data_IF_725872449206
#
_entry.id   IF_725872449206
#
_cell.length_a   1.000
_cell.length_b   1.000
_cell.length_c   1.000
_cell.angle_alpha   90.00
_cell.angle_beta   90.00
_cell.angle_gamma   90.00
#
_symmetry.space_group_name_H-M   'P 1'
#
loop_
_entity.id
_entity.type
_entity.pdbx_description
1 polymer ?
#
# COMPACT_ATOMS: atom_id res chain seq x y z
N UNK A 1 13.85 26.77 -21.42
CA UNK A 1 14.12 26.65 -20.13
C UNK A 1 13.30 25.44 -20.48
N UNK A 2 14.16 24.21 -19.65
CA UNK A 2 14.03 22.64 -20.32
C UNK A 2 12.53 22.93 -19.06
N UNK A 3 11.57 21.57 -19.72
CA UNK A 3 10.49 21.33 -18.90
C UNK A 3 10.61 20.81 -17.38
N UNK A 4 12.03 20.24 -16.86
CA UNK A 4 12.06 20.27 -15.35
C UNK A 4 12.21 21.45 -14.98
N UNK A 5 12.90 22.65 -15.51
CA UNK A 5 13.14 23.68 -14.55
C UNK A 5 11.42 24.21 -14.58
N UNK A 6 10.96 24.34 -15.40
CA UNK A 6 9.20 24.76 -15.74
C UNK A 6 8.46 23.85 -15.29
N UNK A 7 8.52 22.68 -15.07
CA UNK A 7 8.30 21.68 -14.07
C UNK A 7 8.27 22.20 -12.33
N UNK A 8 9.53 22.51 -11.97
CA UNK A 8 9.81 22.61 -10.85
C UNK A 8 9.20 24.55 -10.32
N UNK A 9 9.48 25.03 -11.14
CA UNK A 9 8.75 26.43 -10.85
C UNK A 9 7.38 26.68 -10.50
N UNK A 10 6.75 25.70 -11.58
CA UNK A 10 4.97 25.35 -11.13
C UNK A 10 4.57 24.81 -9.90
N UNK A 11 5.67 23.60 -9.36
CA UNK A 11 5.55 22.90 -7.87
C UNK A 11 5.59 24.24 -6.93
N UNK A 12 6.51 25.03 -6.97
CA UNK A 12 6.81 25.72 -6.24
C UNK A 12 5.98 27.00 -6.17
N UNK A 13 5.41 27.36 -7.06
CA UNK A 13 4.53 28.56 -7.83
C UNK A 13 3.14 27.89 -6.87
N UNK A 14 2.51 26.72 -7.26
CA UNK A 14 1.24 26.35 -6.38
C UNK A 14 1.23 26.02 -5.16
N UNK A 15 2.51 25.66 -4.47
CA UNK A 15 2.48 25.57 -2.70
C UNK A 15 3.03 26.76 -2.05
N UNK A 16 3.15 28.06 -2.85
CA UNK A 16 3.60 29.36 -2.67
C UNK A 16 4.69 29.92 -2.16
N UNK A 17 5.73 28.62 -2.18
CA UNK A 17 7.25 28.75 -2.27
C UNK A 17 8.00 29.87 -2.16
N UNK A 18 8.35 30.61 -1.23
CA UNK A 18 9.18 31.71 -1.33
C UNK A 18 10.79 30.74 -2.10
N UNK A 19 10.86 31.78 -3.47
CA UNK A 19 12.08 31.30 -3.88
C UNK A 19 12.75 32.46 -5.05
N UNK A 20 14.00 32.37 -5.09
CA UNK A 20 14.50 33.75 -5.99
C UNK A 20 14.57 32.46 -7.08
N UNK A 21 14.92 32.92 -8.53
CA UNK A 21 15.41 32.55 -9.46
C UNK A 21 17.00 31.84 -9.45
N UNK A 22 17.58 32.70 -8.53
CA UNK A 22 18.94 31.86 -8.24
C UNK A 22 18.91 30.72 -7.63
N UNK A 23 17.80 30.96 -6.75
CA UNK A 23 17.66 29.42 -5.51
C UNK A 23 17.53 28.76 -6.21
N UNK A 24 16.28 28.62 -7.48
CA UNK A 24 15.30 27.60 -8.02
C UNK A 24 16.60 26.74 -9.26
N UNK A 25 17.59 27.79 -9.60
CA UNK A 25 18.71 27.34 -10.53
C UNK A 25 19.66 26.58 -9.39
N UNK A 26 20.20 27.12 -8.25
CA UNK A 26 21.18 26.23 -7.72
C UNK A 26 20.56 25.18 -6.73
N UNK A 27 19.35 25.14 -6.63
CA UNK A 27 18.62 23.48 -6.17
C UNK A 27 18.94 22.42 -7.62
N UNK A 28 18.34 23.11 -8.55
CA UNK A 28 18.47 22.07 -9.38
C UNK A 28 19.85 21.56 -9.79
N UNK A 29 21.12 22.60 -9.91
CA UNK A 29 22.13 21.94 -10.29
C UNK A 29 22.65 21.21 -9.27
N UNK A 30 22.50 21.29 -7.76
CA UNK A 30 22.82 19.95 -6.83
C UNK A 30 21.78 19.00 -7.09
N UNK A 31 20.44 19.01 -7.46
CA UNK A 31 19.87 17.74 -8.10
C UNK A 31 20.61 17.42 -9.15
N UNK A 32 20.66 17.97 -10.20
CA UNK A 32 21.79 17.02 -11.55
C UNK A 32 23.24 16.36 -10.73
N UNK A 33 23.74 17.16 -10.26
CA UNK A 33 25.06 17.24 -9.78
C UNK A 33 24.54 15.53 -8.51
N UNK A 34 24.31 15.59 -7.88
CA UNK A 34 24.21 14.47 -6.80
C UNK A 34 23.21 13.12 -7.39
N UNK A 35 22.25 13.25 -7.96
CA UNK A 35 21.54 12.52 -8.68
C UNK A 35 22.06 11.78 -10.31
N UNK A 36 22.96 12.23 -10.70
CA UNK A 36 23.79 11.28 -11.90
C UNK A 36 23.72 10.54 -11.63
N UNK A 37 24.58 9.65 -11.18
CA UNK A 37 24.47 7.79 -10.67
C UNK A 37 23.52 7.54 -10.68
N UNK A 38 22.31 7.78 -9.77
CA UNK A 38 21.31 7.24 -9.86
C UNK A 38 20.60 7.20 -11.51
N UNK A 39 20.24 8.48 -11.94
CA UNK A 39 20.20 8.59 -13.34
C UNK A 39 20.86 7.63 -14.27
N UNK A 40 21.85 7.25 -14.24
CA UNK A 40 22.99 7.05 -15.18
C UNK A 40 22.87 5.30 -14.70
N UNK A 41 22.39 5.01 -13.99
CA UNK A 41 22.30 3.60 -13.11
C UNK A 41 20.36 3.47 -13.72
N UNK A 42 19.60 3.70 -13.50
CA UNK A 42 18.18 3.91 -14.01
C UNK A 42 17.94 3.76 -15.46
N UNK A 43 18.43 4.81 -16.22
CA UNK A 43 18.48 4.58 -17.83
C UNK A 43 18.62 3.26 -18.16
N UNK A 44 19.55 2.44 -17.53
CA UNK A 44 19.88 0.87 -18.23
C UNK A 44 18.69 0.51 -18.15
N UNK A 45 17.22 0.13 -17.59
CA UNK A 45 16.16 -0.18 -17.54
C UNK A 45 15.64 0.15 -18.77
N UNK A 46 14.93 -1.22 -19.07
CA UNK A 46 14.48 -0.92 -20.63
C UNK A 46 13.00 0.01 -20.31
N UNK A 47 12.45 -0.02 -18.87
CA UNK A 47 11.03 0.40 -18.74
C UNK A 47 11.83 2.12 -18.46
N UNK A 48 12.84 2.37 -18.91
CA UNK A 48 13.46 3.91 -18.61
C UNK A 48 12.34 4.97 -19.32
N UNK A 49 11.80 6.19 -18.77
CA UNK A 49 11.29 7.38 -19.19
C UNK A 49 11.70 8.26 -19.14
N UNK A 50 12.76 8.90 -20.33
CA UNK A 50 13.56 9.77 -20.05
C UNK A 50 13.12 11.43 -19.50
N UNK A 51 11.28 11.20 -19.77
CA UNK A 51 11.05 13.20 -19.67
C UNK A 51 10.62 12.86 -18.28
N UNK A 52 10.36 11.60 -18.05
CA UNK A 52 9.84 11.58 -16.12
C UNK A 52 10.77 10.99 -15.55
N UNK A 53 12.03 11.24 -16.23
CA UNK A 53 13.04 10.44 -15.22
C UNK A 53 12.55 9.32 -13.94
N UNK A 54 12.29 8.45 -14.39
CA UNK A 54 11.79 7.52 -13.79
C UNK A 54 12.04 6.22 -14.63
N UNK A 55 11.52 4.94 -13.28
CA UNK A 55 11.59 3.58 -14.54
C UNK A 55 10.01 3.10 -14.00
N UNK A 56 9.08 3.10 -15.26
CA UNK A 56 7.78 2.84 -14.98
C UNK A 56 7.20 1.36 -15.06
N UNK A 57 6.45 0.92 -14.20
CA UNK A 57 6.13 -0.89 -14.75
C UNK A 57 5.06 -1.12 -13.86
N UNK A 58 4.50 -2.51 -14.49
CA UNK A 58 3.17 -2.93 -13.98
C UNK A 58 3.35 -3.60 -12.74
N UNK A 59 2.27 -2.89 -11.65
CA UNK A 59 2.19 -4.14 -10.54
C UNK A 59 0.73 -4.74 -10.72
N UNK A 60 1.09 -5.92 -11.65
CA UNK A 60 -0.03 -6.93 -11.54
C UNK A 60 0.37 -8.15 -10.80
N UNK A 61 -0.30 -8.26 -10.01
CA UNK A 61 -0.23 -9.61 -9.00
C UNK A 61 -2.11 -10.57 -8.77
N UNK A 62 -1.67 -11.04 -9.79
CA UNK A 62 -3.10 -12.21 -9.75
C UNK A 62 -2.77 -13.24 -8.75
N UNK A 63 -3.45 -13.62 -7.61
CA UNK A 63 -3.66 -14.35 -6.62
C UNK A 63 -4.78 -15.20 -7.02
N UNK A 64 -4.50 -16.69 -7.23
CA UNK A 64 -5.58 -17.61 -7.13
C UNK A 64 -6.00 -18.10 -6.09
N UNK A 65 -7.11 -18.88 -6.05
CA UNK A 65 -7.96 -18.62 -5.04
C UNK A 65 -7.35 -20.83 -4.27
N UNK A 66 -6.74 -19.61 -2.54
CA UNK A 66 -6.12 -20.53 -2.26
C UNK A 66 -7.66 -21.61 -1.15
N UNK A 67 -7.73 -22.72 -2.19
CA UNK A 67 -8.70 -23.59 -1.43
C UNK A 67 -8.40 -24.36 -0.17
N UNK A 68 -6.52 -24.25 -0.12
CA UNK A 68 -6.94 -25.59 1.18
C UNK A 68 -6.70 -24.45 2.57
N UNK A 69 -6.61 -23.22 2.49
CA UNK A 69 -6.01 -22.39 3.07
C UNK A 69 -7.84 -21.60 3.61
N UNK A 70 -8.48 -21.64 2.34
CA UNK A 70 -10.20 -21.42 3.22
C UNK A 70 -10.55 -22.70 4.06
N UNK A 71 -10.49 -24.10 3.71
CA UNK A 71 -11.22 -25.02 4.11
C UNK A 71 -10.53 -25.24 5.51
N UNK A 72 -9.18 -24.99 5.97
CA UNK A 72 -8.52 -24.29 7.20
C UNK A 72 -9.12 -23.68 8.00
N UNK A 73 -9.63 -22.45 7.45
CA UNK A 73 -9.44 -21.34 8.09
C UNK A 73 -11.06 -21.80 8.62
N UNK A 74 -11.92 -22.33 7.57
CA UNK A 74 -13.25 -22.27 7.88
C UNK A 74 -13.28 -23.41 9.05
N UNK A 75 -12.43 -24.44 8.75
CA UNK A 75 -12.54 -25.36 9.89
C UNK A 75 -11.97 -24.83 11.18
N UNK A 76 -11.03 -23.61 11.46
CA UNK A 76 -11.07 -23.16 12.76
C UNK A 76 -12.23 -22.37 12.92
N UNK A 77 -12.42 -21.63 12.53
CA UNK A 77 -13.76 -21.06 12.66
C UNK A 77 -14.61 -21.95 13.01
N UNK A 78 -15.26 -22.73 12.89
CA UNK A 78 -16.01 -24.13 13.56
C UNK A 78 -15.58 -24.48 15.19
N UNK A 79 -14.31 -24.91 15.04
CA UNK A 79 -13.86 -24.95 16.28
C UNK A 79 -14.37 -24.06 17.17
N UNK A 80 -13.66 -22.67 17.13
CA UNK A 80 -14.08 -21.41 17.93
C UNK A 80 -15.55 -21.36 18.25
N UNK A 81 -16.24 -22.00 17.51
CA UNK A 81 -17.86 -21.95 17.34
C UNK A 81 -17.95 -23.17 18.41
N UNK A 82 -17.84 -24.07 18.46
CA UNK A 82 -17.82 -25.27 19.27
C UNK A 82 -17.22 -24.80 20.63
N UNK A 83 -16.19 -24.40 20.97
CA UNK A 83 -15.55 -23.83 21.84
C UNK A 83 -16.40 -22.87 22.73
N UNK A 84 -16.88 -21.69 22.40
CA UNK A 84 -18.39 -20.66 22.50
C UNK A 84 -19.48 -21.47 22.74
N UNK A 85 -19.65 -23.13 22.46
CA UNK A 85 -20.44 -23.54 22.92
C UNK A 85 -21.68 -23.84 22.49
N UNK A 86 -21.46 -24.07 20.83
CA UNK A 86 -22.29 -23.83 19.65
C UNK A 86 -22.35 -25.62 19.65
N UNK A 87 -23.34 -26.65 19.53
CA UNK A 87 -23.76 -27.62 19.29
C UNK A 87 -24.67 -28.34 18.64
N UNK A 88 -24.45 -29.48 17.69
CA UNK A 88 -25.45 -30.00 17.28
C UNK A 88 -25.62 -29.13 16.05
N UNK A 89 -27.56 -28.68 16.14
CA UNK A 89 -28.56 -28.21 14.99
C UNK A 89 -27.68 -26.66 15.01
N UNK A 90 -27.42 -25.96 15.97
CA UNK A 90 -27.08 -24.34 15.60
C UNK A 90 -25.35 -24.75 15.32
N UNK A 91 -24.41 -25.43 15.57
CA UNK A 91 -23.44 -25.76 15.15
C UNK A 91 -23.37 -25.58 13.56
N UNK A 92 -24.15 -26.55 12.81
CA UNK A 92 -24.85 -26.48 11.28
C UNK A 92 -25.10 -25.41 10.26
N UNK A 93 -25.76 -25.24 11.42
CA UNK A 93 -26.76 -23.34 10.72
C UNK A 93 -25.24 -22.69 11.10
N UNK A 94 -24.60 -22.60 11.93
CA UNK A 94 -23.48 -21.29 11.91
C UNK A 94 -22.62 -21.68 10.65
N UNK A 95 -22.20 -22.88 10.19
CA UNK A 95 -21.57 -23.66 9.10
C UNK A 95 -21.82 -22.83 8.07
N UNK A 96 -23.52 -23.21 7.97
CA UNK A 96 -24.20 -22.99 7.01
C UNK A 96 -24.23 -21.32 6.35
N UNK A 97 -24.23 -20.48 8.12
CA UNK A 97 -24.27 -19.01 7.73
C UNK A 97 -22.77 -18.78 7.36
N UNK A 98 -21.74 -19.44 7.55
CA UNK A 98 -20.21 -18.92 7.30
C UNK A 98 -20.56 -19.02 6.07
N UNK A 99 -20.96 -19.97 5.09
CA UNK A 99 -20.70 -20.58 3.91
C UNK A 99 -21.42 -19.39 3.24
N UNK A 100 -22.59 -19.06 3.04
CA UNK A 100 -23.32 -18.15 2.86
C UNK A 100 -22.24 -16.39 2.58
N UNK A 101 -22.20 -16.51 4.11
CA UNK A 101 -21.09 -14.75 3.97
C UNK A 101 -19.91 -15.09 3.31
N UNK A 102 -19.60 -16.04 2.56
CA UNK A 102 -18.26 -16.29 1.95
C UNK A 102 -18.02 -16.75 1.02
N UNK A 103 -19.27 -16.95 -0.06
CA UNK A 103 -19.97 -17.18 -0.78
C UNK A 103 -19.73 -15.41 -1.91
N UNK A 104 -20.41 -14.74 -1.37
CA UNK A 104 -20.15 -13.21 -1.97
C UNK A 104 -18.24 -13.22 -2.36
N UNK A 105 -17.78 -13.73 -1.25
CA UNK A 105 -16.43 -13.41 -1.69
C UNK A 105 -15.87 -14.69 -3.02
N UNK A 106 -16.37 -15.51 -2.84
CA UNK A 106 -15.97 -16.50 -4.51
C UNK A 106 -16.16 -15.93 -5.52
N UNK A 107 -17.44 -15.12 -5.72
CA UNK A 107 -18.30 -15.07 -6.89
C UNK A 107 -17.99 -13.79 -7.74
N UNK A 108 -17.17 -12.80 -6.97
CA UNK A 108 -16.97 -11.16 -7.83
C UNK A 108 -15.20 -10.79 -7.39
N UNK A 109 -14.59 -11.39 -9.15
CA UNK A 109 -13.44 -10.55 -8.98
C UNK A 109 -14.07 -8.90 -9.02
N UNK A 110 -14.02 -8.43 -7.78
CA UNK A 110 -13.66 -6.57 -8.40
C UNK A 110 -12.94 -6.10 -8.23
N UNK A 111 -12.27 -5.83 -9.13
CA UNK A 111 -10.81 -5.44 -9.34
C UNK A 111 -10.92 -3.42 -8.90
N UNK A 112 -12.11 -2.99 -8.94
CA UNK A 112 -12.38 -1.65 -8.23
C UNK A 112 -12.46 -1.71 -6.95
N UNK A 113 -12.38 -2.95 -5.74
CA UNK A 113 -12.80 -2.74 -4.61
C UNK A 113 -11.47 -3.44 -3.88
N UNK A 114 -10.50 -3.90 -4.70
CA UNK A 114 -8.86 -3.94 -4.34
C UNK A 114 -7.82 -2.62 -3.80
N UNK A 115 -8.04 -2.33 -2.53
CA UNK A 115 -7.20 -1.00 -2.47
C UNK A 115 -5.70 -1.99 -2.80
N UNK A 116 -4.74 -0.94 -3.07
CA UNK A 116 -3.51 -1.57 -3.42
C UNK A 116 -2.45 -2.03 -2.36
N UNK A 117 -3.20 -1.46 -0.96
CA UNK A 117 -2.95 -2.29 0.32
C UNK A 117 -4.11 -3.02 0.95
N UNK A 118 -3.40 -4.15 1.41
CA UNK A 118 -4.91 -4.82 1.85
C UNK A 118 -4.55 -4.47 3.47
N UNK A 119 -5.63 -3.50 3.67
CA UNK A 119 -5.88 -3.36 5.08
C UNK A 119 -7.07 -4.56 5.65
N UNK A 120 -6.25 -5.30 5.65
CA UNK A 120 -7.05 -6.76 6.24
C UNK A 120 -8.79 -6.59 7.22
N UNK A 121 -8.53 -5.48 7.87
CA UNK A 121 -9.82 -4.87 8.19
C UNK A 121 -10.63 -4.25 7.47
N UNK A 122 -10.34 -3.96 6.30
CA UNK A 122 -10.78 -3.05 4.48
C UNK A 122 -11.32 -4.30 3.95
N UNK A 123 -11.47 -5.37 3.62
CA UNK A 123 -12.10 -6.21 2.44
C UNK A 123 -13.52 -5.69 2.24
N UNK A 124 -13.88 -5.44 1.41
CA UNK A 124 -15.39 -5.74 1.47
C UNK A 124 -15.96 -6.90 0.64
N UNK A 125 -17.05 -7.40 0.84
CA UNK A 125 -17.77 -8.26 -0.14
C UNK A 125 -19.15 -7.15 -0.97
N UNK A 126 -19.43 -7.73 -1.95
CA UNK A 126 -20.29 -7.11 -2.74
C UNK A 126 -21.47 -6.34 -2.02
N UNK A 127 -22.32 -6.86 -0.94
CA UNK A 127 -22.59 -5.71 -0.31
C UNK A 127 -22.59 -5.04 -0.05
N UNK A 128 -20.80 -4.24 0.05
CA UNK A 128 -19.85 -3.49 0.43
C UNK A 128 -19.80 -3.52 1.80
N UNK A 129 -20.10 -4.43 2.39
CA UNK A 129 -19.92 -4.48 3.78
C UNK A 129 -18.54 -4.96 4.33
N UNK A 130 -17.70 -4.51 5.12
CA UNK A 130 -16.33 -4.76 5.60
C UNK A 130 -16.66 -5.73 6.08
N UNK A 131 -15.20 -6.79 6.04
CA UNK A 131 -15.74 -8.42 6.40
C UNK A 131 -15.72 -8.41 8.39
N UNK A 132 -14.95 -7.72 8.53
CA UNK A 132 -15.47 -7.09 10.28
C UNK A 132 -16.87 -7.04 10.53
N UNK A 133 -17.66 -6.58 9.60
CA UNK A 133 -18.97 -6.07 10.15
C UNK A 133 -19.84 -7.81 9.95
N UNK A 134 -19.27 -8.35 8.98
CA UNK A 134 -19.66 -9.14 8.62
C UNK A 134 -20.08 -10.50 9.61
N UNK A 135 -18.21 -10.62 10.04
CA UNK A 135 -18.10 -11.92 11.24
C UNK A 135 -19.11 -11.30 12.62
N UNK A 136 -18.71 -10.13 13.15
CA UNK A 136 -19.87 -9.28 13.96
C UNK A 136 -21.20 -9.79 14.15
N UNK A 137 -21.79 -9.44 12.78
CA UNK A 137 -23.46 -10.01 12.45
C UNK A 137 -23.14 -11.70 12.85
N UNK A 138 -22.54 -12.40 12.16
CA UNK A 138 -22.60 -13.47 12.55
C UNK A 138 -22.67 -14.31 13.65
N UNK A 139 -21.69 -13.78 14.72
CA UNK A 139 -21.29 -13.74 15.90
C UNK A 139 -22.70 -13.67 16.70
N UNK A 140 -22.89 -12.26 16.56
CA UNK A 140 -24.10 -11.73 17.23
C UNK A 140 -25.58 -12.54 17.22
N UNK A 141 -25.87 -13.11 15.73
CA UNK A 141 -26.85 -14.08 15.56
C UNK A 141 -26.90 -15.04 15.94
N UNK A 142 -25.73 -15.76 16.34
CA UNK A 142 -25.42 -17.12 17.10
C UNK A 142 -25.11 -17.05 18.90
N UNK A 143 -25.04 -15.75 19.51
CA UNK A 143 -24.90 -15.44 20.94
C UNK A 143 -23.29 -15.40 21.66
N UNK A 144 -22.40 -15.45 20.34
CA UNK A 144 -20.93 -15.35 20.70
C UNK A 144 -20.50 -14.15 21.01
N UNK A 145 -20.94 -13.42 20.47
CA UNK A 145 -20.26 -12.18 21.09
C UNK A 145 -21.46 -11.27 22.25
N UNK A 146 -21.14 -12.06 23.37
CA UNK A 146 -21.37 -11.22 24.64
C UNK A 146 -20.83 -10.53 25.05
N UNK A 147 -21.09 -9.58 25.25
CA UNK A 147 -20.58 -7.79 25.66
C UNK A 147 -20.44 -8.01 26.96
N UNK A 148 -19.31 -8.15 27.16
CA UNK A 148 -19.11 -7.62 29.06
C UNK A 148 -18.71 -6.49 28.75
N UNK A 149 -18.97 -5.14 29.63
CA UNK A 149 -18.87 -3.98 29.60
C UNK A 149 -17.42 -3.39 30.52
N UNK A 150 -16.80 -2.22 29.78
CA UNK A 150 -15.32 -2.15 30.03
C UNK A 150 -15.58 -1.87 31.66
N UNK A 151 -16.73 -1.97 32.44
CA UNK A 151 -16.48 -1.36 33.67
C UNK A 151 -16.27 -2.76 34.42
N UNK A 152 -16.35 -3.65 33.86
CA UNK A 152 -15.77 -5.56 34.29
C UNK A 152 -14.21 -5.33 34.38
N UNK A 153 -13.44 -4.92 33.13
CA UNK A 153 -12.22 -5.65 33.08
C UNK A 153 -11.38 -4.29 33.21
N UNK A 154 -11.49 -3.02 33.85
CA UNK A 154 -10.80 -2.04 34.60
C UNK A 154 -9.48 -1.63 33.54
N UNK A 155 -9.73 -1.90 32.10
CA UNK A 155 -8.66 -1.68 30.85
C UNK A 155 -8.99 -0.81 30.36
N UNK A 156 -9.90 -0.51 29.62
CA UNK A 156 -10.25 -0.29 28.07
C UNK A 156 -10.72 -1.26 27.25
N UNK A 157 -10.10 -2.06 27.76
CA UNK A 157 -10.50 -3.42 26.55
C UNK A 157 -11.66 -4.06 27.29
N UNK A 158 -12.21 -4.55 25.99
CA UNK A 158 -14.24 -5.13 26.83
C UNK A 158 -13.62 -6.38 26.20
N UNK A 159 -14.20 -7.40 27.23
CA UNK A 159 -14.57 -8.67 26.65
C UNK A 159 -14.79 -9.25 25.52
N UNK A 160 -15.53 -8.19 24.88
CA UNK A 160 -16.13 -8.81 24.06
C UNK A 160 -15.35 -8.10 22.35
N UNK A 161 -14.43 -7.31 23.15
CA UNK A 161 -13.34 -7.26 22.19
C UNK A 161 -11.98 -8.39 22.13
N UNK A 162 -12.04 -9.09 23.36
CA UNK A 162 -10.92 -10.02 23.80
C UNK A 162 -12.26 -11.44 23.27
N UNK A 163 -13.20 -12.00 23.11
CA UNK A 163 -13.77 -13.11 22.79
C UNK A 163 -13.98 -12.71 21.07
N UNK A 164 -14.28 -11.79 20.25
CA UNK A 164 -14.69 -11.38 19.00
C UNK A 164 -13.10 -11.49 18.12
N UNK A 165 -12.25 -11.12 19.02
CA UNK A 165 -10.93 -11.18 17.84
C UNK A 165 -10.13 -12.38 17.23
N UNK A 166 -10.21 -13.79 18.13
CA UNK A 166 -10.00 -14.70 17.16
C UNK A 166 -11.02 -15.22 16.16
N UNK A 167 -12.16 -14.77 15.65
CA UNK A 167 -13.21 -15.22 15.47
C UNK A 167 -12.55 -13.99 13.70
N UNK A 168 -12.86 -12.63 13.97
CA UNK A 168 -12.36 -11.51 13.01
C UNK A 168 -10.64 -11.71 12.44
N UNK A 169 -9.97 -12.45 13.31
CA UNK A 169 -8.48 -13.23 12.85
C UNK A 169 -8.60 -14.07 12.09
N UNK A 170 -9.41 -15.09 11.91
CA UNK A 170 -9.59 -16.08 10.99
C UNK A 170 -10.22 -15.32 10.24
N UNK A 171 -11.50 -14.92 10.13
CA UNK A 171 -11.97 -14.67 9.16
C UNK A 171 -11.33 -13.57 8.17
N UNK A 172 -10.55 -12.94 8.70
CA UNK A 172 -9.47 -12.08 7.65
C UNK A 172 -8.90 -12.51 6.74
N UNK A 173 -8.40 -13.88 7.24
CA UNK A 173 -7.45 -14.91 6.41
C UNK A 173 -7.96 -15.90 5.47
N UNK A 174 -9.83 -15.81 5.75
CA UNK A 174 -10.54 -16.89 4.90
C UNK A 174 -11.20 -15.64 3.95
N UNK A 175 -11.39 -14.25 4.29
CA UNK A 175 -11.27 -13.57 3.22
C UNK A 175 -10.49 -13.14 2.24
N UNK A 176 -9.10 -13.14 2.87
CA UNK A 176 -8.01 -13.37 1.61
C UNK A 176 -7.52 -14.52 1.12
N UNK A 177 -8.11 -15.74 1.74
CA UNK A 177 -7.79 -16.57 0.80
C UNK A 177 -8.90 -16.90 -0.46
N UNK A 178 -10.41 -16.23 0.26
CA UNK A 178 -10.93 -16.38 -0.85
C UNK A 178 -11.07 -15.29 -2.07
N UNK A 179 -10.33 -14.48 -1.59
CA UNK A 179 -10.43 -13.13 -2.73
C UNK A 179 -9.01 -13.50 -3.80
N UNK A 180 -9.86 -13.80 -5.05
CA UNK A 180 -8.38 -14.11 -6.22
C UNK A 180 -8.21 -12.44 -6.40
N UNK A 181 -7.47 -11.67 -5.90
CA UNK A 181 -6.74 -10.41 -6.05
C UNK A 181 -6.04 -10.20 -7.52
N UNK A 182 -6.77 -9.58 -8.17
CA UNK A 182 -5.85 -8.55 -9.36
C UNK A 182 -5.56 -7.86 -8.82
N UNK A 183 -3.99 -7.28 -8.31
CA UNK A 183 -3.72 -5.92 -8.47
C UNK A 183 -3.32 -5.50 -9.81
N UNK A 184 -3.83 -4.40 -10.37
CA UNK A 184 -3.61 -3.27 -11.50
C UNK A 184 -3.49 -2.36 -11.06
N UNK A 185 -1.89 -1.77 -11.11
CA UNK A 185 -1.61 -0.46 -10.87
C UNK A 185 -0.18 -0.19 -11.66
N UNK A 186 -0.20 0.90 -11.91
CA UNK A 186 0.91 1.06 -12.40
C UNK A 186 2.26 1.82 -11.54
N UNK A 187 3.55 1.17 -11.00
CA UNK A 187 4.45 1.36 -9.95
C UNK A 187 5.42 2.13 -10.57
N UNK A 188 5.58 3.59 -10.06
CA UNK A 188 6.86 4.01 -10.75
C UNK A 188 8.24 4.57 -9.55
N UNK A 189 9.04 4.51 -10.06
CA UNK A 189 10.41 4.45 -9.47
C UNK A 189 10.86 5.90 -9.91
N UNK A 190 11.12 6.88 -9.36
CA UNK A 190 11.52 8.38 -9.87
C UNK A 190 12.82 8.89 -9.17
N UNK A 191 13.22 9.76 -9.82
CA UNK A 191 14.11 10.61 -8.95
C UNK A 191 14.03 12.04 -10.17
N UNK A 192 12.76 12.18 -10.59
CA UNK A 192 12.14 13.31 -11.13
C UNK A 192 12.26 14.43 -9.95
N UNK A 193 12.67 15.61 -9.43
CA UNK A 193 13.12 16.57 -8.71
C UNK A 193 12.08 17.01 -8.12
N UNK A 194 10.94 17.27 -8.87
CA UNK A 194 9.29 17.47 -8.99
C UNK A 194 8.65 16.11 -7.71
N UNK A 195 8.98 15.28 -7.87
CA UNK A 195 8.18 13.72 -7.49
C UNK A 195 9.22 14.12 -5.88
N UNK A 196 10.02 14.54 -4.92
CA UNK A 196 10.64 15.02 -3.94
C UNK A 196 9.69 15.74 -3.46
N UNK A 197 9.31 17.08 -4.23
CA UNK A 197 8.60 17.91 -3.66
C UNK A 197 7.18 17.44 -3.14
N UNK A 198 6.27 16.70 -4.48
CA UNK A 198 5.54 16.61 -4.39
C UNK A 198 5.04 14.90 -3.50
N UNK A 199 5.95 14.42 -2.80
CA UNK A 199 5.73 13.19 -2.03
C UNK A 199 4.30 12.90 -1.26
N UNK A 200 3.94 14.27 -0.99
CA UNK A 200 2.49 14.34 0.09
C UNK A 200 1.68 15.30 -0.68
N UNK A 201 1.08 15.58 -1.81
CA UNK A 201 0.56 16.69 -2.82
C UNK A 201 -1.04 16.40 -1.97
N UNK A 202 -1.74 17.43 -2.11
CA UNK A 202 -2.76 17.57 -1.88
C UNK A 202 -3.92 16.96 -2.58
N UNK A 203 -3.18 16.78 -4.17
CA UNK A 203 -4.58 15.78 -4.85
C UNK A 203 -4.32 14.77 -4.35
N UNK A 204 -3.42 14.10 -3.47
CA UNK A 204 -3.24 12.29 -2.92
C UNK A 204 -4.66 12.44 -1.79
N UNK A 205 -4.78 10.95 -1.69
CA UNK A 205 -6.51 11.58 -0.93
C UNK A 205 -5.60 11.05 0.58
N UNK A 206 -4.52 11.21 0.96
CA UNK A 206 -3.72 11.25 1.92
C UNK A 206 -2.75 12.07 2.30
N UNK A 207 -2.16 12.63 3.81
CA UNK A 207 -1.58 13.53 3.88
C UNK A 207 -0.26 12.55 4.55
N UNK A 208 1.03 13.37 4.63
CA UNK A 208 1.88 12.82 5.68
C UNK A 208 2.83 13.94 5.73
N UNK A 209 3.74 13.60 6.82
CA UNK A 209 4.83 15.44 7.54
C UNK A 209 5.55 15.22 6.37
N UNK A 210 5.53 15.38 5.25
CA UNK A 210 6.36 15.82 4.23
C UNK A 210 5.89 16.58 3.42
N UNK A 211 4.33 16.66 3.47
CA UNK A 211 3.46 17.78 2.72
C UNK A 211 4.53 19.08 3.29
N UNK A 212 4.44 19.86 1.59
CA UNK A 212 5.27 21.19 1.51
C UNK A 212 4.70 21.89 2.59
N UNK A 213 3.31 22.07 2.09
CA UNK A 213 2.30 23.11 2.72
C UNK A 213 2.49 23.43 4.05
N UNK A 214 2.15 22.21 4.85
CA UNK A 214 2.42 22.14 6.35
C UNK A 214 2.63 21.12 6.68
N UNK A 215 3.38 19.97 6.20
CA UNK A 215 4.04 18.81 6.93
C UNK A 215 5.27 19.22 7.95
N UNK A 216 5.67 18.51 8.98
CA UNK A 216 6.55 18.62 9.88
C UNK A 216 8.03 18.80 9.50
N UNK A 217 7.80 17.91 8.68
CA UNK A 217 9.69 17.61 7.73
C UNK A 217 9.10 18.20 6.16
N UNK A 218 8.64 19.01 5.83
CA UNK A 218 8.41 19.34 4.64
C UNK A 218 10.01 19.98 4.01
N UNK A 219 11.33 20.07 5.14
CA UNK A 219 12.86 20.65 4.61
C UNK A 219 13.01 18.96 4.27
N UNK A 220 12.73 17.83 4.63
CA UNK A 220 12.75 16.55 4.03
C UNK A 220 13.10 16.27 2.52
N UNK A 221 11.97 16.78 1.79
CA UNK A 221 11.83 16.99 0.80
C UNK A 221 12.94 17.30 0.01
N UNK A 222 13.54 18.30 -0.19
CA UNK A 222 14.56 19.13 -0.31
C UNK A 222 15.86 18.47 -0.25
N UNK A 223 15.97 18.05 1.15
CA UNK A 223 17.30 16.98 1.67
C UNK A 223 16.99 15.57 0.55
N UNK A 224 16.15 15.02 0.50
CA UNK A 224 15.84 14.03 -0.66
C UNK A 224 16.31 14.03 -2.22
N UNK A 225 15.85 15.70 -2.16
CA UNK A 225 16.17 15.64 -3.57
C UNK A 225 17.66 15.93 -3.83
N UNK A 226 18.38 16.64 -3.06
CA UNK A 226 19.56 17.08 -3.26
C UNK A 226 20.54 16.10 -3.18
N UNK A 227 20.07 15.07 -2.26
CA UNK A 227 20.88 14.30 -1.97
C UNK A 227 21.62 12.71 -3.22
N UNK A 228 22.57 11.80 -3.12
CA UNK A 228 23.06 11.10 -4.28
C UNK A 228 22.33 9.74 -4.33
N UNK A 229 21.39 9.47 -3.58
CA UNK A 229 21.02 8.11 -2.66
C UNK A 229 19.49 7.97 -3.08
N UNK A 230 18.90 8.48 -2.36
CA UNK A 230 17.38 9.13 -2.60
C UNK A 230 16.54 8.88 -4.07
N UNK A 231 15.71 7.52 -4.28
CA UNK A 231 14.60 7.53 -5.40
C UNK A 231 13.38 7.67 -4.59
N UNK A 232 12.11 7.98 -5.30
CA UNK A 232 10.38 7.97 -4.68
C UNK A 232 10.36 6.79 -5.48
N UNK A 233 9.43 5.80 -4.85
CA UNK A 233 8.39 4.58 -4.93
C UNK A 233 7.00 5.13 -4.82
N UNK A 234 6.38 5.32 -5.88
CA UNK A 234 4.89 5.24 -6.04
C UNK A 234 3.91 5.09 -6.53
N UNK A 235 2.48 4.45 -6.27
CA UNK A 235 1.79 3.67 -7.07
C UNK A 235 0.46 4.71 -7.42
N UNK A 236 0.43 4.55 -9.14
CA UNK A 236 -0.83 5.33 -9.29
C UNK A 236 -1.56 4.31 -9.89
N UNK A 237 -2.82 4.54 -10.34
CA UNK A 237 -3.91 3.81 -10.81
C UNK A 237 -3.76 3.43 -12.36
N UNK A 238 -3.76 2.03 -12.81
CA UNK A 238 -3.92 1.75 -14.02
C UNK A 238 -4.50 2.47 -15.54
N UNK A 239 -5.22 2.86 -15.37
CA UNK A 239 -6.16 3.56 -16.28
C UNK A 239 -5.06 5.22 -16.25
N UNK A 240 -4.08 5.48 -15.79
CA UNK A 240 -3.60 6.60 -15.70
C UNK A 240 -2.12 6.21 -16.43
N UNK A 241 -1.44 5.26 -16.38
CA UNK A 241 -0.30 5.05 -17.23
C UNK A 241 0.52 5.86 -17.77
N UNK A 242 0.09 6.69 -18.98
CA UNK A 242 0.50 7.48 -19.98
C UNK A 242 0.63 8.83 -19.13
N UNK A 243 -0.10 9.08 -18.40
CA UNK A 243 -0.16 10.32 -17.60
C UNK A 243 0.05 10.56 -16.11
N UNK A 244 0.81 9.54 -15.16
CA UNK A 244 1.03 9.30 -14.13
C UNK A 244 1.27 10.24 -13.48
N UNK A 245 2.42 10.86 -13.92
CA UNK A 245 2.87 12.39 -12.94
C UNK A 245 2.03 13.60 -12.87
N UNK A 246 0.72 13.43 -13.31
CA UNK A 246 -0.51 14.20 -13.07
C UNK A 246 -1.32 13.29 -12.01
N UNK A 247 -1.43 12.19 -12.29
CA UNK A 247 -2.25 11.20 -11.13
C UNK A 247 -2.19 11.58 -9.65
N UNK A 248 -2.65 11.15 -8.43
CA UNK A 248 -3.16 10.93 -7.29
C UNK A 248 -2.30 9.85 -6.91
N UNK A 249 -1.20 10.10 -6.15
CA UNK A 249 -0.41 8.72 -5.77
C UNK A 249 -1.36 8.06 -4.86
N UNK A 250 -1.21 6.85 -4.96
CA UNK A 250 -2.08 5.62 -4.09
C UNK A 250 -0.95 5.49 -2.89
N UNK A 251 0.27 5.26 -2.91
CA UNK A 251 1.02 4.90 -1.97
C UNK A 251 2.18 5.96 -2.49
N UNK A 252 3.18 5.71 -1.18
CA UNK A 252 4.56 6.66 -1.78
C UNK A 252 5.54 5.70 -0.49
N UNK A 253 6.92 5.41 -1.03
CA UNK A 253 8.07 5.43 -0.19
C UNK A 253 9.20 5.44 -0.97
N UNK A 254 10.19 6.37 0.20
CA UNK A 254 11.65 6.72 -0.49
C UNK A 254 12.42 5.53 -0.69
N UNK A 255 13.54 5.04 -1.14
CA UNK A 255 14.44 4.53 -1.47
C UNK A 255 15.56 4.64 -1.26
N UNK A 256 16.56 4.42 -0.31
CA UNK A 256 18.01 5.09 -0.63
C UNK A 256 18.80 3.34 -1.19
N UNK A 257 19.78 4.03 -2.10
CA UNK A 257 20.40 3.16 -3.06
C UNK A 257 21.36 3.50 -2.88
N UNK A 258 22.88 2.93 -1.92
CA UNK A 258 24.42 2.95 -2.28
C UNK A 258 25.20 1.67 -2.21
N UNK A 259 26.20 1.39 -2.96
CA UNK A 259 27.25 0.36 -2.83
C UNK A 259 26.38 -1.03 -2.60
N UNK A 260 25.57 -1.28 -3.45
CA UNK A 260 24.88 -2.15 -3.10
C UNK A 260 23.84 -2.36 -1.97
N UNK A 261 23.93 -1.13 -1.21
CA UNK A 261 22.97 -1.50 -0.39
C UNK A 261 21.40 -0.76 -0.57
N UNK A 262 20.50 -1.33 -0.59
CA UNK A 262 18.57 -1.06 -0.70
C UNK A 262 18.40 -0.40 0.77
N UNK A 263 18.02 0.94 1.54
CA UNK A 263 17.50 0.87 2.44
C UNK A 263 15.78 1.37 2.22
N UNK A 264 15.02 1.82 2.83
CA UNK A 264 13.62 1.75 2.36
C UNK A 264 13.15 2.49 3.48
N UNK A 265 12.24 3.22 3.51
CA UNK A 265 11.77 4.27 4.42
C UNK A 265 10.63 3.63 5.09
N UNK A 266 8.86 4.47 5.46
CA UNK A 266 7.88 4.29 6.39
C UNK A 266 7.36 3.89 4.73
N UNK A 267 6.73 2.94 4.49
CA UNK A 267 5.22 3.25 3.61
C UNK A 267 4.04 3.88 3.84
N UNK A 268 3.54 5.09 2.80
CA UNK A 268 2.25 6.30 3.08
C UNK A 268 1.34 5.21 2.10
N UNK A 269 -0.18 5.67 2.49
CA UNK A 269 -0.76 6.42 3.56
C UNK A 269 -0.61 4.99 4.65
N UNK A 270 -0.69 4.07 4.97
CA UNK A 270 -0.57 2.80 5.83
C UNK A 270 0.68 1.92 5.36
N UNK A 271 1.30 1.63 6.66
CA UNK A 271 2.80 0.75 6.68
C UNK A 271 2.35 -0.49 6.84
N UNK A 272 2.17 -1.11 5.58
CA UNK A 272 2.03 -2.58 5.76
C UNK A 272 3.14 -3.12 5.55
N UNK A 273 3.27 -4.19 6.18
CA UNK A 273 5.06 -4.65 6.04
C UNK A 273 4.99 -6.16 4.45
N UNK A 274 3.93 -6.40 4.44
CA UNK A 274 3.42 -7.50 3.22
C UNK A 274 4.20 -6.59 2.07
N UNK A 275 2.65 -5.17 1.82
CA UNK A 275 3.49 -4.30 0.43
C UNK A 275 4.44 -4.14 0.65
N UNK A 276 5.24 -3.60 1.92
CA UNK A 276 6.80 -3.36 2.12
C UNK A 276 7.73 -4.35 1.60
N UNK A 277 7.75 -5.16 1.72
CA UNK A 277 8.15 -6.39 0.89
C UNK A 277 7.98 -6.35 -0.07
N UNK A 278 6.95 -6.64 -0.58
CA UNK A 278 6.72 -6.48 -2.00
C UNK A 278 7.36 -5.44 -2.95
N UNK A 279 6.98 -4.08 -2.27
CA UNK A 279 7.49 -2.96 -2.97
C UNK A 279 9.47 -3.54 -2.88
N UNK A 280 9.36 -3.35 -1.75
CA UNK A 280 11.28 -3.77 -1.32
C UNK A 280 11.96 -4.48 -2.50
N UNK A 281 11.38 -5.54 -3.52
CA UNK A 281 11.43 -7.00 -4.08
C UNK A 281 11.78 -6.47 -5.22
N UNK A 282 10.63 -5.24 -5.52
CA UNK A 282 10.49 -4.70 -7.23
C UNK A 282 11.42 -4.05 -7.35
N UNK A 283 11.92 -2.54 -6.14
CA UNK A 283 12.67 -1.56 -6.28
C UNK A 283 14.31 -2.65 -6.50
N UNK A 284 14.45 -3.49 -5.77
CA UNK A 284 15.40 -4.68 -5.74
C UNK A 284 15.79 -5.16 -7.45
N UNK A 285 14.81 -5.60 -7.76
CA UNK A 285 14.75 -6.43 -9.64
C UNK A 285 14.71 -4.95 -10.13
N UNK A 286 14.52 -3.87 -9.86
CA UNK A 286 14.88 -2.66 -11.14
C UNK A 286 16.79 -3.14 -10.85
N UNK A 287 16.76 -2.71 -9.60
CA UNK A 287 18.25 -2.10 -9.67
C UNK A 287 19.17 -3.71 -10.26
N UNK A 288 18.81 -4.62 -9.79
CA UNK A 288 19.49 -5.51 -10.47
C UNK A 288 19.57 -5.71 -12.01
N UNK A 289 18.54 -5.44 -12.59
CA UNK A 289 18.33 -5.87 -13.80
C UNK A 289 19.23 -4.22 -14.37
N UNK A 290 19.16 -2.67 -13.66
CA UNK A 290 20.55 -2.28 -14.04
C UNK A 290 21.44 -2.32 -14.69
N UNK A 291 22.05 -3.28 -12.85
CA UNK A 291 22.93 -3.65 -13.07
C UNK A 291 23.47 -5.10 -14.08
N UNK A 292 22.63 -5.43 -14.68
CA UNK A 292 22.74 -6.68 -15.27
C UNK A 292 23.24 -8.04 -14.41
N UNK A 293 22.69 -7.76 -13.35
CA UNK A 293 22.69 -9.19 -12.43
C UNK A 293 21.75 -10.01 -12.46
N UNK A 294 22.14 -11.30 -12.06
CA UNK A 294 20.81 -12.54 -11.69
C UNK A 294 20.11 -11.42 -10.76
N UNK A 295 18.90 -11.82 -10.91
CA UNK A 295 18.09 -10.92 -9.27
C UNK A 295 18.03 -11.98 -8.22
N UNK A 296 19.07 -11.58 -7.02
CA UNK A 296 19.83 -12.08 -6.46
C UNK A 296 19.08 -12.19 -4.99
N UNK A 297 17.69 -11.76 -5.16
CA UNK A 297 16.81 -11.31 -4.21
C UNK A 297 15.63 -12.13 -4.07
N UNK A 298 15.80 -13.63 -4.22
CA UNK A 298 14.83 -14.06 -4.33
C UNK A 298 15.04 -14.84 -2.30
#
# INVERSE_FOLDING_TARGET
MDHITEAFYNVMYQYRLAFTPDGVQANLDLWRQQKTPLLELLRRHPNWREQELAVVFDLSEQRQLDRACVDETKFEMLTLAEEAGLTGERLEEFRDALDAATADYATVPDESRLPVIRNRGHIKCDSGMKASRIINRLCAKFGIDQYETERELGHGDTLHTARVKPYNAVFARLADALNPVRISKTGVLSVHPCDFLEMSAKKNAWHSCHCLADGGWRAGCQSYMGDGVSMVFFTVDDGVKEQFYRAPRLTRQIFCYRDGVLLQSRLYPQNDDDVRKLYRSMVQSVIARCLGLPNLWK
#
